data_IF_860728566500
#
_entry.id   IF_860728566500
#
_cell.length_a   1.000
_cell.length_b   1.000
_cell.length_c   1.000
_cell.angle_alpha   90.00
_cell.angle_beta   90.00
_cell.angle_gamma   90.00
#
_symmetry.space_group_name_H-M   'P 1'
#
loop_
_entity.id
_entity.type
_entity.pdbx_description
1 polymer ?
#
# COMPACT_ATOMS: atom_id res chain seq x y z
N UNK A 1 4.95 -1.56 17.68
CA UNK A 1 5.48 -2.00 16.58
C UNK A 1 4.48 -1.40 15.67
N UNK A 2 5.42 -0.76 14.88
CA UNK A 2 4.87 0.22 13.27
C UNK A 2 3.68 -0.87 12.93
N UNK A 3 2.66 -0.59 12.09
CA UNK A 3 1.65 -1.53 11.63
C UNK A 3 2.02 -0.80 10.03
N UNK A 4 2.46 -2.03 8.94
CA UNK A 4 2.95 -1.43 7.75
C UNK A 4 1.58 -1.87 7.00
N UNK A 5 0.63 -1.74 5.49
CA UNK A 5 0.80 -2.03 4.40
C UNK A 5 1.90 -1.91 3.47
N UNK A 6 1.63 -2.70 2.33
CA UNK A 6 2.58 -2.18 1.09
C UNK A 6 1.56 -1.95 0.25
N UNK A 7 1.74 -1.23 -0.90
CA UNK A 7 0.93 -1.32 -2.21
C UNK A 7 1.98 -1.30 -3.36
N UNK A 8 1.98 -2.60 -4.23
CA UNK A 8 1.94 -2.61 -5.34
C UNK A 8 1.12 -2.57 -6.63
N UNK A 9 1.24 -1.59 -7.57
CA UNK A 9 0.37 -1.88 -8.89
C UNK A 9 0.86 -1.92 -10.25
N UNK A 10 0.16 -1.45 -11.67
CA UNK A 10 0.77 -1.34 -12.41
C UNK A 10 0.25 0.19 -13.37
N UNK A 11 0.07 0.88 -12.63
CA UNK A 11 -1.19 1.87 -12.89
C UNK A 11 -0.08 2.89 -13.29
N UNK A 12 1.10 2.88 -13.36
CA UNK A 12 2.17 4.25 -13.69
C UNK A 12 1.94 4.90 -12.41
N UNK A 13 3.37 6.50 -12.66
CA UNK A 13 2.90 7.41 -11.79
C UNK A 13 2.52 8.63 -12.51
N UNK A 14 1.94 8.62 -13.79
CA UNK A 14 1.69 9.51 -14.46
C UNK A 14 -0.09 10.33 -14.59
N UNK A 15 -0.69 8.44 -13.93
CA UNK A 15 -2.35 9.03 -13.59
C UNK A 15 -2.51 9.04 -11.62
N UNK A 16 -3.50 9.76 -11.68
CA UNK A 16 -4.00 10.07 -10.05
C UNK A 16 -4.04 8.96 -9.06
N UNK A 17 -4.35 7.35 -10.25
CA UNK A 17 -4.90 6.23 -9.18
C UNK A 17 -4.17 5.63 -7.72
N UNK A 18 -3.04 6.19 -7.97
CA UNK A 18 -2.43 5.56 -7.21
C UNK A 18 -2.06 6.81 -5.69
N UNK A 19 -2.73 8.50 -6.09
CA UNK A 19 -2.98 9.11 -5.05
C UNK A 19 -4.51 8.91 -4.51
N UNK A 20 -5.22 8.63 -5.48
CA UNK A 20 -6.80 8.12 -4.86
C UNK A 20 -6.68 7.08 -4.03
N UNK A 21 -6.43 5.91 -4.13
CA UNK A 21 -5.70 4.92 -3.73
C UNK A 21 -5.61 4.92 -1.79
N UNK A 22 -4.14 5.85 -2.07
CA UNK A 22 -3.56 6.22 -0.53
C UNK A 22 -4.20 7.11 0.06
N UNK A 23 -5.39 8.52 -0.43
CA UNK A 23 -6.36 8.96 -0.17
C UNK A 23 -7.74 7.96 0.06
N UNK A 24 -8.14 6.90 -0.27
CA UNK A 24 -9.02 5.97 0.43
C UNK A 24 -8.88 5.20 1.30
N UNK A 25 -6.75 4.66 1.03
CA UNK A 25 -6.54 4.08 2.54
C UNK A 25 -6.43 4.50 3.54
N UNK A 26 -6.51 5.70 3.73
CA UNK A 26 -6.23 6.99 4.73
C UNK A 26 -7.53 7.29 4.97
N UNK A 27 -8.59 7.55 4.68
CA UNK A 27 -9.82 7.70 4.81
C UNK A 27 -10.77 6.51 5.41
N UNK A 28 -10.12 5.61 5.44
CA UNK A 28 -11.21 4.22 5.88
C UNK A 28 -10.27 4.00 7.36
N UNK A 29 -9.04 3.74 7.04
CA UNK A 29 -8.66 3.75 8.47
C UNK A 29 -8.61 5.11 9.45
N UNK A 30 -9.32 6.42 8.89
CA UNK A 30 -9.57 6.60 10.07
C UNK A 30 -11.02 7.16 10.20
N UNK A 31 -11.87 6.51 9.41
CA UNK A 31 -13.27 6.33 9.68
C UNK A 31 -13.74 5.82 10.96
N UNK A 32 -14.94 6.61 11.53
CA UNK A 32 -15.28 6.27 12.61
C UNK A 32 -15.00 6.42 14.12
N UNK A 33 -13.91 7.13 13.98
CA UNK A 33 -12.71 7.87 15.15
C UNK A 33 -13.09 9.15 15.04
N UNK A 34 -13.76 9.97 15.77
CA UNK A 34 -14.01 11.25 15.60
C UNK A 34 -12.91 12.19 16.69
N UNK A 35 -12.21 11.05 17.67
CA UNK A 35 -11.63 11.75 18.53
C UNK A 35 -9.62 11.34 17.92
N UNK A 36 -9.61 10.94 16.98
CA UNK A 36 -8.39 9.98 16.43
C UNK A 36 -7.84 9.19 17.00
N UNK A 37 -9.02 8.08 18.12
CA UNK A 37 -8.25 7.14 18.82
C UNK A 37 -7.85 6.22 17.64
N UNK A 38 -7.90 6.09 16.61
CA UNK A 38 -7.90 4.84 15.95
C UNK A 38 -6.82 3.59 15.96
N UNK A 39 -6.43 3.07 16.58
CA UNK A 39 -5.71 1.88 16.62
C UNK A 39 -4.79 1.81 15.44
N UNK A 40 -5.23 2.20 14.50
CA UNK A 40 -4.50 1.93 13.23
C UNK A 40 -3.80 3.30 12.75
N UNK A 41 -3.89 4.32 13.54
CA UNK A 41 -3.09 6.07 13.22
C UNK A 41 -1.92 5.80 12.99
N UNK A 42 -1.28 5.05 13.39
CA UNK A 42 0.72 4.83 13.20
C UNK A 42 0.79 3.94 11.95
N UNK A 43 -0.67 3.44 11.34
CA UNK A 43 -0.54 2.73 10.17
C UNK A 43 0.27 3.24 8.77
N UNK A 44 1.52 2.81 8.73
CA UNK A 44 2.07 3.21 7.27
C UNK A 44 1.58 2.40 5.92
N UNK A 45 1.38 3.54 4.78
CA UNK A 45 1.50 2.81 3.53
C UNK A 45 2.65 3.38 2.78
N UNK A 46 3.25 1.58 2.68
CA UNK A 46 4.58 1.81 1.79
C UNK A 46 4.50 1.52 0.54
N UNK A 47 4.64 2.49 -0.96
CA UNK A 47 4.81 1.86 -2.16
C UNK A 47 6.10 0.79 -2.76
N UNK A 48 5.92 -0.05 -2.88
CA UNK A 48 6.94 -1.20 -3.67
C UNK A 48 7.10 -0.46 -5.21
N UNK A 49 5.78 -0.85 -5.90
CA UNK A 49 6.43 -0.50 -7.17
C UNK A 49 4.38 -0.13 -7.64
N UNK A 50 4.91 1.11 -8.76
CA UNK A 50 3.99 1.49 -9.31
C UNK A 50 3.98 1.45 -11.00
N UNK A 51 5.11 1.02 -11.55
CA UNK A 51 5.43 0.64 -12.38
C UNK A 51 5.93 -0.90 -13.61
N UNK A 52 5.68 -1.40 -12.39
CA UNK A 52 4.85 -3.40 -13.42
C UNK A 52 3.61 -2.98 -14.22
N UNK A 53 5.02 -3.45 -15.51
CA UNK A 53 3.98 -4.00 -16.55
C UNK A 53 2.95 -4.08 -16.65
N UNK A 54 1.94 -3.11 -17.71
CA UNK A 54 0.89 -3.67 -17.41
C UNK A 54 -0.20 -5.19 -17.33
N UNK A 55 -0.77 -5.16 -16.68
CA UNK A 55 -1.57 -6.81 -16.92
C UNK A 55 -0.23 -7.52 -16.99
N UNK A 56 0.51 -6.99 -16.46
CA UNK A 56 1.79 -8.38 -16.33
C UNK A 56 1.87 -9.30 -14.89
N UNK A 57 0.83 -10.36 -14.86
CA UNK A 57 1.01 -10.79 -13.34
C UNK A 57 2.22 -11.72 -12.61
N UNK A 58 2.99 -12.06 -13.87
CA UNK A 58 4.40 -13.08 -13.77
C UNK A 58 5.04 -12.40 -13.33
N UNK A 59 5.66 -11.16 -13.54
CA UNK A 59 6.63 -9.77 -13.01
C UNK A 59 5.75 -9.24 -11.80
N UNK A 60 4.50 -9.32 -11.41
CA UNK A 60 4.05 -8.83 -10.48
C UNK A 60 4.34 -9.86 -9.31
N UNK A 61 4.22 -11.03 -9.39
CA UNK A 61 4.14 -12.31 -8.66
C UNK A 61 5.64 -12.33 -7.97
N UNK A 62 6.41 -12.31 -9.47
CA UNK A 62 7.85 -12.39 -9.00
C UNK A 62 8.33 -11.18 -7.83
N UNK A 63 8.11 -9.52 -8.25
CA UNK A 63 8.63 -8.88 -7.68
C UNK A 63 8.29 -8.96 -6.31
N UNK A 64 6.71 -9.33 -6.08
CA UNK A 64 6.18 -9.29 -4.60
C UNK A 64 6.31 -10.54 -3.86
N UNK A 65 6.67 -11.88 -4.83
CA UNK A 65 7.47 -12.67 -3.24
C UNK A 65 9.08 -12.40 -3.31
N UNK A 66 9.77 -11.10 -3.95
CA UNK A 66 11.51 -11.37 -4.03
C UNK A 66 11.48 -10.26 -3.15
N UNK A 67 10.42 -9.14 -2.93
CA UNK A 67 10.63 -7.93 -1.71
C UNK A 67 9.60 -7.96 -0.42
N UNK A 68 8.46 -8.84 -0.25
CA UNK A 68 7.95 -8.44 0.82
C UNK A 68 8.26 -9.21 2.20
N UNK A 69 9.37 -10.29 1.94
CA UNK A 69 9.95 -11.17 2.82
C UNK A 69 11.29 -9.64 3.92
N UNK A 70 10.93 -8.63 2.90
CA UNK A 70 12.57 -7.91 3.76
C UNK A 70 11.46 -7.16 5.00
N UNK A 71 10.11 -7.18 4.84
CA UNK A 71 9.42 -5.96 5.49
C UNK A 71 9.04 -6.90 6.73
N UNK A 72 9.41 -6.74 8.15
CA UNK A 72 8.43 -6.99 8.99
C UNK A 72 7.46 -7.85 9.36
N UNK A 73 7.26 -9.14 9.90
CA UNK A 73 6.04 -9.91 9.99
C UNK A 73 5.30 -9.24 10.36
N UNK A 74 3.38 -9.27 9.65
CA UNK A 74 2.69 -8.80 9.54
C UNK A 74 2.33 -7.37 9.21
N UNK A 75 3.19 -7.14 8.07
CA UNK A 75 3.04 -6.60 7.51
C UNK A 75 1.94 -6.46 6.67
#
# INVERSE_FOLDING_TARGET
MASLVTLTTDFGTSSGYVAQMKGTFFKTLLQGTPDKSSPYLECQLVDLAHDIAPHDIRSAAWFTAASCFYFPPQT
#
